data_IF_882337488704
#
_entry.id   IF_882337488704
#
_cell.length_a   1.000
_cell.length_b   1.000
_cell.length_c   1.000
_cell.angle_alpha   90.00
_cell.angle_beta   90.00
_cell.angle_gamma   90.00
#
_symmetry.space_group_name_H-M   'P 1'
#
loop_
_entity.id
_entity.type
_entity.pdbx_description
1 polymer ?
#
# COMPACT_ATOMS: atom_id res chain seq x y z
N UNK A 1 13.35 -3.81 23.71
CA UNK A 1 13.84 -4.14 22.23
C UNK A 1 13.96 -2.42 21.23
N UNK A 2 15.09 -2.36 21.03
CA UNK A 2 15.34 -0.84 20.02
C UNK A 2 13.78 -1.04 19.54
N UNK A 3 13.00 -0.13 19.15
CA UNK A 3 12.05 0.53 17.85
C UNK A 3 13.06 0.30 16.71
N UNK A 4 12.59 -0.17 15.57
CA UNK A 4 13.12 -0.65 14.47
C UNK A 4 12.72 0.64 13.48
N UNK A 5 11.84 1.38 13.84
CA UNK A 5 10.96 2.55 13.15
C UNK A 5 10.56 3.98 14.16
N UNK A 6 10.35 4.74 13.26
CA UNK A 6 9.52 5.72 13.41
C UNK A 6 8.39 6.20 12.33
N UNK A 7 7.52 6.65 12.41
CA UNK A 7 6.55 6.46 12.19
C UNK A 7 6.06 8.13 12.45
N UNK A 8 6.28 9.24 11.95
CA UNK A 8 6.11 10.86 11.57
C UNK A 8 4.86 11.27 11.15
N UNK A 9 3.52 11.02 11.01
CA UNK A 9 2.52 11.23 10.85
C UNK A 9 2.14 12.69 10.27
N UNK A 10 2.32 12.82 8.82
CA UNK A 10 1.79 14.59 8.71
C UNK A 10 0.53 14.92 9.04
N UNK A 11 -0.22 14.14 9.01
CA UNK A 11 -1.73 14.71 9.62
C UNK A 11 -2.37 13.55 10.87
N UNK A 12 -2.51 13.93 11.85
CA UNK A 12 -2.84 12.48 12.83
C UNK A 12 -4.18 12.12 12.79
N UNK A 13 -5.01 13.74 12.71
CA UNK A 13 -6.73 13.29 12.26
C UNK A 13 -7.09 12.60 11.27
N UNK A 14 -6.28 12.57 9.91
CA UNK A 14 -6.73 11.68 9.14
C UNK A 14 -6.56 10.19 9.35
N UNK A 15 -4.72 10.30 9.86
CA UNK A 15 -4.08 8.89 10.29
C UNK A 15 -5.46 8.10 11.53
N UNK A 16 -5.84 8.63 12.46
CA UNK A 16 -7.22 7.93 13.37
C UNK A 16 -7.85 7.62 12.75
N UNK A 17 -9.04 8.58 11.46
CA UNK A 17 -9.95 7.70 10.69
C UNK A 17 -9.44 6.90 9.73
N UNK A 18 -8.78 6.61 9.10
CA UNK A 18 -8.14 5.14 8.54
C UNK A 18 -8.12 4.35 9.63
N UNK A 19 -7.60 4.26 10.78
CA UNK A 19 -7.65 3.53 12.20
C UNK A 19 -8.84 3.02 12.45
N UNK A 20 -10.02 3.91 12.27
CA UNK A 20 -11.30 3.60 12.49
C UNK A 20 -11.75 3.02 11.35
N UNK A 21 -11.74 3.60 10.09
CA UNK A 21 -12.23 2.59 8.95
C UNK A 21 -12.26 1.09 9.12
N UNK A 22 -10.63 1.27 9.10
CA UNK A 22 -9.78 -0.52 8.99
C UNK A 22 -10.18 -1.59 10.22
N UNK A 23 -10.73 -0.06 11.63
CA UNK A 23 -11.20 -1.17 12.49
C UNK A 23 -12.76 -1.13 12.85
N UNK A 24 -13.63 -0.96 11.82
CA UNK A 24 -15.15 -0.80 12.36
C UNK A 24 -15.51 -2.00 12.08
N UNK A 25 -16.54 -2.60 12.62
CA UNK A 25 -17.30 -3.79 12.45
C UNK A 25 -17.89 -3.85 10.97
N UNK A 26 -17.79 -4.95 10.62
CA UNK A 26 -18.23 -5.08 9.07
C UNK A 26 -19.41 -4.10 8.45
N UNK A 27 -20.35 -3.66 9.23
CA UNK A 27 -21.18 -2.58 8.96
C UNK A 27 -21.04 -1.52 8.58
N UNK A 28 -19.89 -0.53 8.97
CA UNK A 28 -19.95 0.61 9.10
C UNK A 28 -18.92 1.06 7.45
N UNK A 29 -19.72 1.27 6.55
CA UNK A 29 -19.53 1.94 5.58
C UNK A 29 -18.49 3.18 5.50
N UNK A 30 -17.31 2.94 5.40
CA UNK A 30 -16.14 4.05 5.39
C UNK A 30 -16.08 4.54 4.27
N UNK A 31 -16.45 5.73 3.79
CA UNK A 31 -16.29 6.94 2.37
C UNK A 31 -14.57 6.06 1.96
N UNK A 32 -14.42 7.03 0.76
CA UNK A 32 -12.87 7.34 0.40
C UNK A 32 -11.64 7.88 1.51
N UNK A 33 -11.09 7.55 1.98
CA UNK A 33 -10.03 8.19 2.97
C UNK A 33 -8.69 8.29 2.72
N UNK A 34 -8.29 9.21 2.66
CA UNK A 34 -7.21 9.58 2.02
C UNK A 34 -6.25 9.91 3.55
N UNK A 35 -5.03 9.05 3.64
CA UNK A 35 -3.89 9.82 4.78
C UNK A 35 -2.41 9.99 4.31
N UNK A 36 -1.71 10.92 4.56
CA UNK A 36 -0.33 11.11 4.46
C UNK A 36 0.47 10.46 5.88
N UNK A 37 1.62 9.73 5.33
CA UNK A 37 2.41 9.38 6.48
C UNK A 37 3.74 9.26 5.72
N UNK A 38 4.70 9.27 6.72
CA UNK A 38 6.19 9.21 6.48
C UNK A 38 6.98 7.99 7.33
N UNK A 39 7.58 7.45 6.05
CA UNK A 39 8.73 5.98 6.42
C UNK A 39 9.63 6.58 6.79
N UNK A 40 10.53 6.35 8.11
CA UNK A 40 11.88 6.70 8.25
C UNK A 40 11.97 4.97 9.52
N UNK A 41 13.35 4.36 8.49
CA UNK A 41 14.11 3.37 9.26
C UNK A 41 14.73 3.64 10.05
N UNK A 42 15.23 3.45 11.29
CA UNK A 42 15.36 3.98 12.67
C UNK A 42 15.61 4.85 12.84
N UNK A 43 14.31 5.85 12.85
CA UNK A 43 14.55 7.58 13.61
C UNK A 43 15.57 8.48 12.57
N UNK A 44 16.08 7.90 11.50
CA UNK A 44 17.26 8.85 10.92
C UNK A 44 17.64 8.14 9.62
N UNK A 45 18.34 8.61 8.78
CA UNK A 45 19.18 9.05 7.35
C UNK A 45 19.25 6.65 7.15
N UNK A 46 18.70 6.23 6.12
CA UNK A 46 19.24 5.26 5.85
C UNK A 46 20.83 4.79 5.77
N UNK A 47 21.43 3.26 6.68
CA UNK A 47 22.54 3.49 6.00
C UNK A 47 23.01 2.23 5.41
N UNK A 48 23.52 2.37 4.24
CA UNK A 48 23.72 1.38 3.25
C UNK A 48 24.52 0.02 3.97
N UNK A 49 24.31 -1.01 3.70
CA UNK A 49 24.65 -2.25 4.31
C UNK A 49 23.77 -2.95 5.15
N UNK A 50 22.42 -2.21 6.14
CA UNK A 50 22.13 -2.47 7.30
C UNK A 50 20.50 -3.01 6.73
N UNK A 51 20.28 -4.60 6.12
CA UNK A 51 19.36 -4.69 6.10
C UNK A 51 18.44 -5.09 6.57
N UNK A 52 17.27 -4.38 6.64
CA UNK A 52 15.87 -4.38 7.46
C UNK A 52 15.51 -5.75 7.90
N UNK A 53 15.31 -6.28 9.21
CA UNK A 53 14.41 -8.04 9.53
C UNK A 53 13.21 -7.37 8.87
N UNK A 54 12.51 -8.01 8.26
CA UNK A 54 11.17 -8.44 8.03
C UNK A 54 10.62 -9.42 9.06
N UNK A 55 9.46 -9.29 9.14
CA UNK A 55 8.20 -10.08 10.02
C UNK A 55 8.09 -10.96 9.23
N UNK A 56 7.69 -12.26 9.65
CA UNK A 56 7.35 -13.30 8.90
C UNK A 56 6.25 -13.66 7.74
N UNK A 57 5.44 -12.36 7.92
CA UNK A 57 4.66 -12.14 6.52
C UNK A 57 5.18 -11.08 5.40
N UNK A 58 5.53 -10.35 6.11
CA UNK A 58 6.89 -9.30 4.81
C UNK A 58 7.56 -10.48 4.13
N UNK A 59 7.95 -11.30 4.89
CA UNK A 59 9.24 -12.52 4.37
C UNK A 59 8.99 -12.65 3.55
N UNK A 60 7.05 -13.73 3.79
CA UNK A 60 6.37 -14.63 3.25
C UNK A 60 6.41 -13.37 1.76
N UNK A 61 5.60 -12.50 1.56
CA UNK A 61 5.93 -11.80 0.45
C UNK A 61 6.42 -11.33 -0.11
N UNK A 62 8.34 -11.34 0.42
CA UNK A 62 9.34 -11.13 -0.59
C UNK A 62 9.41 -12.61 -1.00
N UNK A 63 9.58 -13.59 -0.32
CA UNK A 63 10.36 -15.09 -0.98
C UNK A 63 9.23 -15.30 -2.37
N UNK A 64 7.62 -15.02 -2.19
CA UNK A 64 6.75 -15.60 -3.06
C UNK A 64 7.25 -15.20 -4.17
N UNK A 65 7.21 -15.69 -5.52
CA UNK A 65 7.44 -15.41 -7.02
C UNK A 65 6.25 -14.53 -6.75
N UNK A 66 6.29 -13.40 -7.37
CA UNK A 66 5.22 -12.20 -7.90
C UNK A 66 5.12 -12.80 -9.62
N UNK A 67 4.01 -12.45 -9.70
CA UNK A 67 3.40 -12.94 -11.19
C UNK A 67 3.85 -12.01 -12.33
N UNK A 68 4.83 -11.58 -12.45
CA UNK A 68 5.62 -10.98 -13.37
C UNK A 68 6.21 -9.17 -12.36
N UNK A 69 7.35 -8.74 -12.51
CA UNK A 69 7.72 -7.33 -12.12
C UNK A 69 9.05 -7.07 -11.24
N UNK A 70 9.09 -5.70 -10.67
CA UNK A 70 9.85 -5.80 -9.91
C UNK A 70 9.09 -4.67 -8.62
N UNK A 71 8.69 -5.55 -7.97
CA UNK A 71 8.08 -4.54 -6.98
C UNK A 71 8.08 -5.59 -5.10
N UNK A 72 8.43 -6.35 -5.11
CA UNK A 72 9.08 -7.33 -4.34
C UNK A 72 9.23 -6.84 -2.82
N UNK A 73 10.49 -5.60 -3.53
CA UNK A 73 10.51 -4.64 -1.35
C UNK A 73 9.47 -3.53 -1.61
N UNK A 74 8.83 -3.34 -2.60
CA UNK A 74 7.80 -2.16 -2.30
C UNK A 74 6.33 -3.25 -1.08
N UNK A 75 5.83 -4.37 -1.76
CA UNK A 75 5.08 -5.00 -1.36
C UNK A 75 5.55 -5.71 -0.07
N UNK A 76 6.99 -6.45 0.54
CA UNK A 76 7.43 -6.79 1.39
C UNK A 76 6.93 -5.52 2.38
N UNK A 77 7.70 -4.17 2.14
CA UNK A 77 7.84 -3.28 3.36
C UNK A 77 6.55 -3.10 3.28
N UNK A 78 5.18 -2.47 2.62
CA UNK A 78 3.70 -2.38 2.71
C UNK A 78 3.52 -3.17 3.58
N UNK A 79 3.95 -4.72 3.65
CA UNK A 79 2.93 -5.80 4.41
C UNK A 79 3.68 -5.32 6.04
N UNK A 80 4.82 -5.51 5.88
CA UNK A 80 5.73 -4.65 7.21
C UNK A 80 5.13 -3.26 7.94
N UNK A 81 4.71 -2.51 6.92
CA UNK A 81 4.05 -0.86 7.61
C UNK A 81 2.37 -1.50 8.14
N UNK A 82 1.71 -2.19 7.81
CA UNK A 82 0.33 -2.24 7.50
C UNK A 82 0.86 -3.75 8.89
N UNK A 83 1.39 -4.38 9.53
CA UNK A 83 1.64 -4.80 10.37
C UNK A 83 1.91 -4.00 11.33
N UNK A 84 2.94 -3.12 11.41
CA UNK A 84 3.07 -2.00 12.20
C UNK A 84 2.23 -1.42 12.34
N UNK A 85 2.13 -0.49 11.45
CA UNK A 85 1.05 0.10 12.18
C UNK A 85 -0.33 0.11 12.15
N UNK A 86 -1.08 -1.28 11.48
CA UNK A 86 -2.51 -1.51 11.66
C UNK A 86 -2.76 -3.01 12.78
N UNK A 87 -1.81 -3.31 13.24
CA UNK A 87 -1.37 -4.88 13.36
C UNK A 87 -2.25 -5.49 12.46
N UNK A 88 -1.80 -5.65 11.30
CA UNK A 88 -2.04 -6.52 10.26
C UNK A 88 -1.22 -7.63 10.07
N UNK A 89 -2.37 -9.09 9.83
CA UNK A 89 -2.31 -10.53 10.12
C UNK A 89 -2.49 -11.53 9.44
N UNK A 90 -2.49 -12.39 9.17
CA UNK A 90 -3.16 -13.62 8.63
C UNK A 90 -2.77 -13.70 6.84
N UNK A 91 -2.10 -13.19 6.50
CA UNK A 91 -1.55 -12.73 5.02
C UNK A 91 -1.75 -13.78 4.25
N UNK A 92 -2.53 -13.83 2.86
CA UNK A 92 -2.66 -14.18 1.70
C UNK A 92 -1.81 -13.66 0.54
N UNK A 93 -0.82 -13.73 -0.27
CA UNK A 93 -0.46 -13.46 -0.99
C UNK A 93 -0.57 -13.61 -2.44
N UNK A 94 -0.59 -12.43 -3.06
CA UNK A 94 -0.71 -12.64 -4.70
C UNK A 94 -1.01 -13.81 -5.10
N UNK A 95 -0.24 -14.55 -5.29
CA UNK A 95 -0.06 -15.97 -6.08
C UNK A 95 -1.07 -17.35 -5.24
N UNK A 96 -1.52 -17.11 -4.12
CA UNK A 96 -2.40 -17.38 -3.26
C UNK A 96 -4.19 -17.07 -3.40
N UNK A 97 -4.06 -16.23 -3.96
CA UNK A 97 -5.35 -15.57 -4.13
C UNK A 97 -5.84 -16.70 -5.16
N UNK A 98 -7.13 -16.78 -5.23
CA UNK A 98 -8.09 -17.38 -6.03
C UNK A 98 -9.38 -16.60 -6.82
N UNK A 99 -8.87 -16.14 -7.99
CA UNK A 99 -9.68 -15.46 -8.82
C UNK A 99 -10.69 -16.29 -10.08
N UNK A 100 -11.76 -15.69 -10.49
CA UNK A 100 -12.72 -16.83 -11.14
C UNK A 100 -11.98 -16.62 -12.19
N UNK A 101 -11.14 -16.27 -12.99
CA UNK A 101 -10.37 -16.01 -14.13
C UNK A 101 -8.92 -15.61 -13.78
N UNK A 102 -8.25 -16.57 -14.81
CA UNK A 102 -6.32 -16.36 -14.86
C UNK A 102 -6.40 -14.88 -15.12
N UNK A 103 -7.22 -14.08 -15.65
CA UNK A 103 -6.88 -12.84 -16.35
C UNK A 103 -7.18 -11.78 -15.92
N UNK A 104 -7.44 -11.72 -14.55
CA UNK A 104 -8.87 -10.62 -13.49
C UNK A 104 -7.64 -9.92 -13.07
N UNK A 105 -8.02 -8.74 -12.75
CA UNK A 105 -6.98 -7.65 -12.35
C UNK A 105 -6.88 -8.36 -10.82
N UNK A 106 -5.46 -8.52 -9.99
CA UNK A 106 -5.51 -8.76 -8.86
C UNK A 106 -4.63 -7.89 -7.84
N UNK A 107 -4.70 -8.18 -6.67
CA UNK A 107 -4.14 -7.21 -5.38
C UNK A 107 -3.04 -8.18 -5.02
N UNK A 108 -2.00 -7.26 -4.51
CA UNK A 108 -0.73 -8.01 -4.00
C UNK A 108 -0.79 -8.54 -2.79
N UNK A 109 -1.84 -8.66 -1.71
CA UNK A 109 -2.43 -9.18 -0.37
C UNK A 109 -2.91 -9.17 -0.16
N UNK A 110 -3.74 -9.91 0.38
CA UNK A 110 -4.96 -10.56 1.39
C UNK A 110 -4.09 -9.80 2.85
N UNK A 111 -4.72 -9.26 4.22
CA UNK A 111 -4.13 -9.21 5.61
C UNK A 111 -5.83 -9.48 6.34
N UNK A 112 -5.73 -9.50 7.49
CA UNK A 112 -6.65 -9.42 8.56
C UNK A 112 -6.52 -8.09 9.22
N UNK A 113 -6.90 -6.86 9.65
CA UNK A 113 -6.80 -5.75 10.33
C UNK A 113 -7.83 -6.20 11.52
N UNK A 114 -7.98 -6.29 12.48
CA UNK A 114 -8.52 -6.01 13.79
C UNK A 114 -9.84 -7.18 13.37
N UNK A 115 -9.84 -8.14 12.81
CA UNK A 115 -10.58 -9.05 12.35
C UNK A 115 -11.88 -8.79 11.08
N UNK A 116 -11.30 -7.54 10.26
CA UNK A 116 -11.77 -7.13 8.83
C UNK A 116 -10.59 -7.93 8.09
N UNK A 117 -11.08 -8.62 7.00
CA UNK A 117 -10.51 -8.95 5.78
C UNK A 117 -10.32 -7.49 5.23
N UNK A 118 -8.58 -7.86 4.39
CA UNK A 118 -8.49 -6.05 3.87
C UNK A 118 -7.56 -6.88 2.56
N UNK A 119 -8.05 -6.28 1.37
CA UNK A 119 -7.37 -6.35 -0.09
C UNK A 119 -5.93 -5.05 0.32
N UNK A 120 -4.87 -5.24 -0.26
CA UNK A 120 -4.00 -4.81 -0.17
C UNK A 120 -3.45 -4.72 -1.93
N UNK A 121 -3.63 -3.01 -2.28
CA UNK A 121 -2.76 -2.77 -3.36
C UNK A 121 -1.85 -2.41 -2.97
N UNK A 122 -0.64 -2.09 -3.59
CA UNK A 122 0.99 -1.37 -3.48
C UNK A 122 1.20 -0.71 -4.66
N UNK A 123 1.61 0.09 -4.62
CA UNK A 123 2.00 0.89 -6.11
C UNK A 123 3.21 1.92 -5.05
N UNK A 124 4.32 2.16 -6.79
CA UNK A 124 5.12 3.54 -6.28
C UNK A 124 4.74 4.53 -6.91
N UNK A 125 4.58 5.53 -6.31
CA UNK A 125 4.71 6.82 -7.20
C UNK A 125 6.26 7.69 -7.44
N UNK A 126 6.72 7.49 -8.42
CA UNK A 126 8.20 8.05 -8.56
C UNK A 126 8.56 8.85 -9.36
N UNK A 127 9.52 9.63 -9.78
CA UNK A 127 9.96 10.33 -11.21
C UNK A 127 11.15 8.94 -11.64
N UNK A 128 10.52 8.84 -12.77
CA UNK A 128 11.33 7.35 -13.89
C UNK A 128 12.56 7.94 -14.31
N UNK A 129 12.33 9.15 -14.86
CA UNK A 129 13.26 9.58 -15.49
C UNK A 129 13.50 11.47 -14.72
N UNK A 130 14.87 11.96 -14.71
CA UNK A 130 15.11 13.15 -14.18
C UNK A 130 14.39 14.48 -14.34
N UNK A 131 13.99 14.38 -16.26
CA UNK A 131 13.52 15.38 -16.78
C UNK A 131 11.73 15.59 -16.80
N UNK A 132 11.15 14.86 -16.45
CA UNK A 132 9.44 14.49 -16.26
C UNK A 132 9.78 15.19 -14.95
N UNK A 133 8.29 16.06 -14.75
CA UNK A 133 8.05 16.36 -12.86
C UNK A 133 6.49 15.12 -13.04
N UNK A 134 6.47 15.08 -11.55
CA UNK A 134 5.20 14.05 -11.34
C UNK A 134 4.14 15.38 -10.89
N UNK A 135 3.50 15.55 -11.69
CA UNK A 135 2.22 16.10 -11.38
C UNK A 135 0.67 15.43 -11.55
N UNK A 136 -0.38 16.55 -11.89
CA UNK A 136 -1.36 16.30 -11.68
C UNK A 136 -2.30 15.32 -12.70
N UNK A 137 -1.63 15.20 -13.69
CA UNK A 137 -1.96 14.49 -14.80
C UNK A 137 -1.01 12.94 -14.59
N UNK A 138 0.16 12.73 -14.07
CA UNK A 138 0.69 11.35 -13.55
C UNK A 138 -0.46 10.93 -12.74
N UNK A 139 -0.45 11.73 -11.50
CA UNK A 139 -1.22 10.80 -10.42
C UNK A 139 -2.22 10.61 -10.72
N UNK A 140 -3.22 11.52 -11.70
CA UNK A 140 -4.95 11.08 -12.25
C UNK A 140 -4.56 10.03 -12.81
N UNK A 141 -3.14 9.63 -14.05
CA UNK A 141 -3.29 8.27 -14.51
C UNK A 141 -3.15 6.95 -13.81
N UNK A 142 -2.21 7.14 -12.58
CA UNK A 142 -1.67 6.14 -11.30
C UNK A 142 -2.85 5.67 -11.03
N UNK A 143 -3.99 7.04 -10.26
CA UNK A 143 -5.08 6.74 -9.20
C UNK A 143 -5.56 6.32 -10.28
N UNK A 144 -6.45 6.39 -11.53
CA UNK A 144 -7.60 5.88 -12.30
C UNK A 144 -7.31 4.24 -12.34
N UNK A 145 -5.67 4.42 -12.77
CA UNK A 145 -5.23 2.95 -12.81
C UNK A 145 -5.48 1.21 -11.86
N UNK A 146 -5.34 2.60 -10.65
CA UNK A 146 -4.82 1.43 -9.42
C UNK A 146 -6.39 1.28 -9.09
N UNK A 147 -7.27 2.83 -9.38
CA UNK A 147 -8.58 2.04 -8.09
C UNK A 147 -9.91 1.61 -9.22
N UNK A 148 -9.28 1.30 -10.59
CA UNK A 148 -10.11 0.79 -11.18
C UNK A 148 -9.69 -0.69 -11.24
N UNK A 149 -8.49 -1.26 -11.06
CA UNK A 149 -7.93 -2.31 -10.78
C UNK A 149 -8.50 -3.04 -9.68
N UNK A 150 -8.58 -2.30 -8.25
CA UNK A 150 -9.26 -2.62 -7.05
C UNK A 150 -10.62 -2.75 -7.48
N UNK A 151 -11.51 -2.01 -7.83
CA UNK A 151 -13.24 -2.52 -8.25
C UNK A 151 -13.06 -3.72 -9.05
N UNK A 152 -12.35 -3.71 -10.03
CA UNK A 152 -12.48 -4.82 -10.64
C UNK A 152 -11.77 -6.59 -9.55
N UNK A 153 -11.16 -5.93 -9.17
CA UNK A 153 -10.64 -7.09 -7.98
C UNK A 153 -11.68 -7.49 -6.98
N UNK A 154 -11.91 -6.98 -6.87
CA UNK A 154 -13.10 -7.20 -5.65
C UNK A 154 -14.11 -7.68 -6.11
N UNK A 155 -14.36 -7.86 -7.36
CA UNK A 155 -15.83 -8.36 -7.66
C UNK A 155 -15.18 -10.03 -8.72
N UNK A 156 -13.59 -10.23 -8.68
CA UNK A 156 -13.19 -11.01 -9.12
C UNK A 156 -12.05 -12.27 -8.24
N UNK A 157 -12.56 -11.85 -6.99
CA UNK A 157 -12.19 -13.04 -6.23
C UNK A 157 -13.25 -13.71 -5.69
N UNK A 158 -12.76 -14.95 -5.25
CA UNK A 158 -13.38 -16.29 -5.10
C UNK A 158 -14.00 -16.07 -3.38
N UNK A 159 -15.13 -16.52 -3.35
CA UNK A 159 -15.89 -16.34 -2.01
C UNK A 159 -15.03 -16.69 -0.76
N UNK A 160 -13.71 -17.59 -0.85
CA UNK A 160 -12.88 -18.25 -0.10
C UNK A 160 -12.26 -16.84 0.70
N UNK A 161 -11.68 -16.08 -0.26
CA UNK A 161 -10.80 -15.15 -0.39
C UNK A 161 -11.35 -13.54 -0.28
N UNK A 162 -13.14 -13.75 -0.35
CA UNK A 162 -13.77 -12.38 -0.13
C UNK A 162 -12.96 -11.85 1.53
N UNK A 163 -13.11 -10.31 0.92
CA UNK A 163 -12.48 -9.46 1.53
C UNK A 163 -13.91 -8.56 1.58
N UNK A 164 -13.45 -7.25 2.83
CA UNK A 164 -14.36 -6.44 2.93
C UNK A 164 -14.44 -4.73 2.59
N UNK A 165 -12.94 -4.17 2.65
CA UNK A 165 -12.01 -3.30 2.27
C UNK A 165 -10.91 -3.32 1.41
N UNK A 166 -10.95 -2.33 0.82
CA UNK A 166 -9.39 -2.21 -0.37
C UNK A 166 -8.71 -1.02 0.36
N UNK A 167 -7.56 -1.49 0.30
CA UNK A 167 -6.25 0.05 0.25
C UNK A 167 -5.36 -0.29 -0.29
N UNK A 168 -5.61 0.79 -1.06
CA UNK A 168 -4.46 1.38 -1.84
C UNK A 168 -3.20 2.10 -1.43
N UNK A 169 -1.55 1.63 -0.77
CA UNK A 169 -0.83 1.71 -0.24
C UNK A 169 -0.34 2.55 -1.57
N UNK A 170 0.09 3.73 -1.53
CA UNK A 170 1.53 4.10 -1.84
C UNK A 170 2.42 4.92 -1.91
N UNK A 171 3.70 4.31 -1.86
CA UNK A 171 4.53 4.70 -1.66
C UNK A 171 5.73 6.02 -2.13
N UNK A 172 5.10 6.94 -2.08
CA UNK A 172 5.87 8.39 -3.00
C UNK A 172 7.01 8.29 -2.08
N UNK A 173 8.09 8.57 -3.69
CA UNK A 173 9.06 9.23 -3.45
C UNK A 173 9.81 10.79 -2.65
N UNK A 174 8.99 11.54 -3.03
CA UNK A 174 8.49 12.65 -2.25
C UNK A 174 7.44 13.17 -1.46
N UNK A 175 7.74 14.04 -1.03
CA UNK A 175 6.09 14.95 -0.24
C UNK A 175 5.82 15.70 -1.48
N UNK A 176 5.97 16.04 -2.15
CA UNK A 176 5.68 17.25 -3.86
C UNK A 176 4.30 15.76 -4.17
N UNK A 177 5.01 14.74 -4.27
CA UNK A 177 4.26 13.69 -5.04
C UNK A 177 3.46 13.31 -4.58
N UNK A 178 3.18 12.95 -2.85
CA UNK A 178 2.48 12.56 -2.02
C UNK A 178 1.39 13.87 -1.72
N UNK A 179 1.28 15.20 -2.17
CA UNK A 179 0.61 16.05 -2.50
C UNK A 179 -0.19 16.15 -3.88
N UNK A 180 0.37 16.08 -5.07
CA UNK A 180 0.05 15.76 -5.91
C UNK A 180 -1.07 14.70 -6.04
N UNK A 181 -0.58 13.42 -5.73
CA UNK A 181 -1.92 12.50 -5.26
C UNK A 181 -3.25 12.50 -4.60
N UNK A 182 -2.70 13.51 -3.13
CA UNK A 182 -3.88 14.18 -2.47
C UNK A 182 -4.84 15.24 -3.14
N UNK A 183 -3.91 16.16 -3.98
CA UNK A 183 -5.02 16.49 -4.63
C UNK A 183 -5.45 16.22 -6.10
N UNK A 184 -5.90 14.86 -6.23
CA UNK A 184 -6.26 13.92 -7.65
C UNK A 184 -7.82 13.16 -6.84
N UNK A 185 -7.25 12.52 -5.87
CA UNK A 185 -7.89 11.30 -5.79
C UNK A 185 -9.60 11.57 -5.42
N UNK A 186 -9.97 12.82 -4.91
CA UNK A 186 -11.52 12.94 -4.99
C UNK A 186 -12.06 12.81 -6.38
N UNK A 187 -11.46 13.86 -6.99
CA UNK A 187 -12.01 13.93 -8.52
C UNK A 187 -12.13 12.60 -9.18
N UNK A 188 -11.20 11.53 -9.21
CA UNK A 188 -10.86 10.32 -9.78
C UNK A 188 -11.86 8.96 -9.02
N UNK A 189 -11.89 9.20 -7.93
CA UNK A 189 -12.51 8.36 -7.01
C UNK A 189 -14.33 8.88 -7.63
N UNK A 190 -14.93 9.72 -7.62
CA UNK A 190 -15.71 10.39 -8.35
C UNK A 190 -16.33 10.02 -9.42
N UNK A 191 -15.19 10.18 -10.56
CA UNK A 191 -15.21 9.98 -12.10
C UNK A 191 -15.45 8.30 -11.99
N UNK A 192 -14.55 7.21 -11.18
CA UNK A 192 -14.74 6.13 -10.84
C UNK A 192 -16.36 5.69 -10.31
N UNK A 193 -17.10 6.26 -9.38
CA UNK A 193 -18.26 5.95 -8.74
C UNK A 193 -17.82 5.36 -7.98
N UNK A 194 -16.38 5.15 -7.16
CA UNK A 194 -16.25 4.78 -5.55
C UNK A 194 -16.85 5.69 -5.15
N UNK A 195 -17.29 4.81 -3.89
CA UNK A 195 -18.44 5.37 -3.02
C UNK A 195 -18.43 4.87 -1.24
N UNK A 196 -17.36 3.60 -0.97
CA UNK A 196 -17.08 3.11 -0.31
C UNK A 196 -16.31 2.22 -0.41
N UNK A 197 -15.74 1.76 0.93
CA UNK A 197 -14.42 1.04 1.51
C UNK A 197 -13.36 0.61 0.61
N UNK A 198 -12.64 1.88 -0.06
CA UNK A 198 -11.74 2.02 -0.78
C UNK A 198 -10.92 3.21 0.10
N UNK A 199 -10.05 2.63 0.72
CA UNK A 199 -8.89 3.54 1.44
C UNK A 199 -7.44 3.63 0.84
N UNK A 200 -7.13 4.87 0.87
CA UNK A 200 -5.37 5.39 -0.18
C UNK A 200 -4.74 5.74 1.22
N UNK A 201 -3.43 5.94 0.99
CA UNK A 201 -2.64 5.91 2.06
C UNK A 201 -1.34 5.81 1.14
N UNK A 202 -0.99 7.23 0.98
CA UNK A 202 0.02 7.66 0.76
C UNK A 202 1.72 7.89 1.27
N UNK A 203 2.92 7.23 1.59
CA UNK A 203 3.62 7.29 2.23
C UNK A 203 4.96 7.39 1.94
N UNK A 204 5.07 8.83 2.26
CA UNK A 204 6.24 9.19 1.94
C UNK A 204 7.53 8.97 2.42
N UNK A 205 8.31 7.69 1.33
CA UNK A 205 9.59 7.11 1.96
C UNK A 205 10.88 7.84 1.12
N UNK A 206 11.13 9.12 1.45
CA UNK A 206 12.51 10.05 0.87
C UNK A 206 13.71 9.03 1.03
N UNK A 207 13.54 8.36 2.32
CA UNK A 207 15.00 7.92 3.13
C UNK A 207 15.03 6.49 2.30
N UNK A 208 14.10 5.82 2.01
CA UNK A 208 14.58 4.53 1.51
C UNK A 208 14.28 4.17 0.37
N UNK A 209 15.38 4.42 -0.26
CA UNK A 209 15.64 4.03 -1.99
C UNK A 209 15.62 2.87 -2.43
N UNK A 210 15.41 1.79 -1.79
CA UNK A 210 15.27 0.22 -2.14
C UNK A 210 14.15 0.09 -2.55
N UNK A 211 12.84 0.62 -1.78
CA UNK A 211 11.80 0.33 -2.18
C UNK A 211 11.18 0.77 -3.86
N UNK A 212 12.15 1.93 -4.05
CA UNK A 212 11.85 2.63 -5.76
C UNK A 212 12.63 1.57 -6.74
N UNK A 213 14.15 1.39 -5.99
CA UNK A 213 14.93 0.58 -7.13
C UNK A 213 14.86 -1.32 -6.81
N UNK A 214 13.90 -1.67 -6.10
CA UNK A 214 13.86 -3.05 -5.74
C UNK A 214 14.91 -3.86 -5.67
N UNK A 215 15.55 -2.89 -4.31
CA UNK A 215 17.09 -4.10 -4.30
C UNK A 215 16.67 -4.68 -2.64
N UNK A 216 16.71 -5.69 -3.41
CA UNK A 216 16.10 -6.84 -2.37
C UNK A 216 17.13 -7.37 -1.23
N UNK A 217 18.12 -6.80 -1.19
CA UNK A 217 19.76 -6.77 -0.78
C UNK A 217 19.50 -5.50 0.95
N UNK A 218 18.87 -5.41 0.42
CA UNK A 218 18.17 -3.91 1.86
C UNK A 218 17.37 -4.77 2.83
N UNK A 219 16.62 -5.82 2.58
CA UNK A 219 15.50 -6.58 3.53
C UNK A 219 16.35 -8.23 3.26
N UNK A 220 16.86 -8.56 2.79
CA UNK A 220 17.55 -9.56 2.86
C UNK A 220 18.38 -10.07 3.51
N UNK A 221 18.45 -11.10 4.93
CA UNK A 221 19.25 -11.51 5.96
C UNK A 221 20.07 -12.26 5.32
#
# INVERSE_FOLDING_TARGET
>A
MATQFSIRAADTHDFNQVHRALAADTASRCGVLFATDTFERYGGAFKPGMAMRLGADATLVLCEPNAGGRSEVSEALSMEYMHWQFGATDVVTEMQIQYWSSNWKKVDYLCSIRGTRVAVSVTRAMLFKQEMAFGRQEATALLRKKLHGLVVAKVGVCRRHSYDKSVLHIWCQTFAIATAIAACYESVASELGITKNVILIATVAATEPSIFINDTRAVMI
#
